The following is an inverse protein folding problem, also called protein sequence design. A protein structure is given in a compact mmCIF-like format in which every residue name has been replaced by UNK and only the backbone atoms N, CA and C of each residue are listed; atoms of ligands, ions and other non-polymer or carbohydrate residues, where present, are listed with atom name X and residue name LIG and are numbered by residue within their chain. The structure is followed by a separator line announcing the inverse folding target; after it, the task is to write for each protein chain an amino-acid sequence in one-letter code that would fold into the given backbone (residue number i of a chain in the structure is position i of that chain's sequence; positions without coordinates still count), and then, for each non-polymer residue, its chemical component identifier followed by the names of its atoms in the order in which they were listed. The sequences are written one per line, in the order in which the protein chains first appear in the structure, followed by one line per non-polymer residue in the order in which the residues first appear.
data_IF_439294290355
#
_entry.id   IF_439294290355
#
_cell.length_a   1.000
_cell.length_b   1.000
_cell.length_c   1.000
_cell.angle_alpha   90.00
_cell.angle_beta   90.00
_cell.angle_gamma   90.00
#
_symmetry.space_group_name_H-M   'P 1'
#
loop_
_entity.id
_entity.type
_entity.pdbx_description
1 polymer ?
#
# COMPACT_ATOMS: atom_id res chain seq x y z
N UNK A 1 -47.13 -60.88 -87.83
CA UNK A 1 -46.51 -59.66 -87.97
C UNK A 1 -47.42 -58.32 -87.15
N UNK A 2 -48.85 -58.81 -87.63
CA UNK A 2 -49.68 -57.56 -86.69
C UNK A 2 -49.54 -57.31 -85.31
N UNK A 3 -49.44 -58.23 -84.08
CA UNK A 3 -49.28 -58.04 -82.98
C UNK A 3 -48.27 -58.10 -82.37
N UNK A 4 -46.78 -57.94 -83.39
CA UNK A 4 -45.66 -57.95 -82.81
C UNK A 4 -45.46 -56.06 -82.53
N UNK A 5 -46.39 -55.72 -84.32
CA UNK A 5 -46.08 -53.94 -83.87
C UNK A 5 -47.44 -53.48 -83.07
N UNK A 6 -48.06 -54.16 -82.73
CA UNK A 6 -48.92 -53.69 -81.70
C UNK A 6 -48.52 -53.64 -80.15
N UNK A 7 -47.66 -54.71 -80.06
CA UNK A 7 -46.74 -54.80 -78.88
C UNK A 7 -45.69 -54.17 -78.53
N UNK A 8 -45.16 -53.98 -79.53
CA UNK A 8 -44.07 -52.42 -80.04
C UNK A 8 -44.65 -51.21 -79.60
N UNK A 9 -45.88 -50.78 -80.12
CA UNK A 9 -46.31 -49.58 -80.05
C UNK A 9 -46.96 -49.06 -78.54
N UNK A 10 -47.23 -50.19 -77.72
CA UNK A 10 -47.83 -50.60 -76.38
C UNK A 10 -46.40 -50.10 -75.73
N UNK A 11 -45.63 -50.66 -75.89
CA UNK A 11 -44.39 -50.66 -75.05
C UNK A 11 -43.67 -49.55 -75.29
N UNK A 12 -43.76 -48.58 -76.19
CA UNK A 12 -43.26 -47.46 -76.13
C UNK A 12 -43.63 -46.36 -75.84
N UNK A 13 -45.36 -46.90 -75.85
CA UNK A 13 -46.05 -45.81 -75.19
C UNK A 13 -45.86 -45.73 -73.65
N UNK A 14 -46.18 -46.73 -72.91
CA UNK A 14 -45.78 -47.15 -71.59
C UNK A 14 -44.51 -47.04 -71.48
N UNK A 15 -43.09 -46.67 -72.04
CA UNK A 15 -41.96 -46.24 -71.85
C UNK A 15 -42.13 -45.04 -71.77
N UNK A 16 -42.98 -43.62 -72.64
CA UNK A 16 -43.25 -42.71 -72.89
C UNK A 16 -43.68 -42.22 -71.26
N UNK A 17 -45.00 -42.85 -71.24
CA UNK A 17 -45.85 -42.48 -70.24
C UNK A 17 -45.09 -42.92 -68.72
N UNK A 18 -43.99 -43.75 -68.83
CA UNK A 18 -43.76 -44.21 -67.54
C UNK A 18 -42.10 -43.08 -67.37
N UNK A 19 -41.67 -42.96 -68.14
CA UNK A 19 -40.74 -41.41 -67.76
C UNK A 19 -41.12 -40.48 -67.69
N UNK A 20 -42.18 -39.78 -67.91
CA UNK A 20 -43.16 -38.98 -67.83
C UNK A 20 -43.57 -38.60 -66.27
N UNK A 21 -43.89 -39.82 -66.16
CA UNK A 21 -44.75 -40.08 -64.43
C UNK A 21 -43.08 -39.89 -63.69
N UNK A 22 -41.78 -40.39 -63.87
CA UNK A 22 -40.45 -40.64 -63.21
C UNK A 22 -39.98 -39.55 -63.27
N UNK A 23 -40.11 -38.27 -64.24
CA UNK A 23 -39.77 -36.90 -64.44
C UNK A 23 -40.76 -36.24 -63.03
N UNK A 24 -41.91 -36.35 -63.53
CA UNK A 24 -42.54 -35.54 -62.49
C UNK A 24 -42.60 -35.98 -61.13
N UNK A 25 -42.74 -37.14 -60.81
CA UNK A 25 -42.32 -37.71 -59.79
C UNK A 25 -40.37 -36.98 -58.89
N UNK A 26 -39.98 -37.23 -59.59
CA UNK A 26 -38.19 -36.89 -59.53
C UNK A 26 -38.38 -34.90 -58.94
N UNK A 27 -39.15 -34.53 -59.91
CA UNK A 27 -39.51 -32.81 -59.78
C UNK A 27 -39.86 -32.43 -58.95
N UNK A 28 -41.14 -33.10 -57.99
CA UNK A 28 -41.81 -33.18 -56.82
C UNK A 28 -40.67 -33.48 -55.80
N UNK A 29 -40.28 -34.24 -55.51
CA UNK A 29 -39.41 -35.11 -54.84
C UNK A 29 -38.06 -33.75 -54.76
N UNK A 30 -37.46 -33.31 -55.65
CA UNK A 30 -36.46 -32.56 -55.43
C UNK A 30 -37.17 -30.93 -55.22
N UNK A 31 -38.30 -30.42 -55.23
CA UNK A 31 -39.05 -29.53 -54.96
C UNK A 31 -39.13 -29.55 -53.76
N UNK A 32 -40.05 -30.75 -53.13
CA UNK A 32 -39.75 -30.92 -51.58
C UNK A 32 -38.53 -30.76 -50.63
N UNK A 33 -37.24 -31.11 -51.50
CA UNK A 33 -36.09 -31.36 -50.59
C UNK A 33 -35.65 -29.90 -50.80
N UNK A 34 -35.62 -29.14 -51.94
CA UNK A 34 -35.16 -27.81 -51.99
C UNK A 34 -36.17 -27.07 -50.68
N UNK A 35 -37.20 -27.22 -50.54
CA UNK A 35 -38.02 -26.59 -49.90
C UNK A 35 -37.57 -26.81 -48.28
N UNK A 36 -37.51 -27.93 -48.00
CA UNK A 36 -36.69 -28.70 -46.68
C UNK A 36 -35.56 -28.15 -46.03
N UNK A 37 -34.85 -27.98 -46.69
CA UNK A 37 -33.41 -27.49 -46.84
C UNK A 37 -33.35 -26.15 -46.94
N UNK A 38 -33.91 -25.10 -47.31
CA UNK A 38 -34.08 -23.74 -47.37
C UNK A 38 -34.57 -23.33 -45.99
N UNK A 39 -35.79 -24.60 -45.66
CA UNK A 39 -36.72 -24.21 -44.46
C UNK A 39 -35.42 -24.40 -42.89
N UNK A 40 -34.80 -25.72 -43.07
CA UNK A 40 -34.03 -26.32 -42.33
C UNK A 40 -32.73 -24.59 -41.89
N UNK A 41 -31.97 -24.14 -43.51
CA UNK A 41 -31.07 -23.81 -43.26
C UNK A 41 -31.03 -22.03 -42.97
N UNK A 42 -32.36 -21.63 -42.52
CA UNK A 42 -33.21 -20.25 -42.22
C UNK A 42 -33.60 -20.35 -40.48
N UNK A 43 -33.78 -22.04 -40.34
CA UNK A 43 -34.18 -22.17 -39.16
C UNK A 43 -32.46 -22.19 -38.35
N UNK A 44 -31.45 -22.81 -39.00
CA UNK A 44 -29.94 -23.08 -38.42
C UNK A 44 -29.29 -21.62 -38.73
N UNK A 45 -29.76 -20.56 -39.52
CA UNK A 45 -29.81 -18.85 -39.07
C UNK A 45 -29.70 -18.39 -38.02
N UNK A 46 -31.15 -18.62 -38.04
CA UNK A 46 -31.99 -18.41 -36.78
C UNK A 46 -31.30 -18.50 -35.71
N UNK A 47 -31.08 -20.02 -34.93
CA UNK A 47 -30.25 -20.58 -34.30
C UNK A 47 -28.88 -19.87 -33.95
N UNK A 48 -28.35 -19.56 -34.94
CA UNK A 48 -26.87 -19.54 -35.25
C UNK A 48 -27.01 -17.76 -34.73
N UNK A 49 -28.19 -17.08 -35.04
CA UNK A 49 -28.16 -15.50 -34.96
C UNK A 49 -28.19 -15.31 -33.19
N UNK A 50 -29.45 -15.95 -32.68
CA UNK A 50 -30.14 -15.85 -31.28
C UNK A 50 -28.94 -16.23 -29.97
N UNK A 51 -27.99 -17.68 -30.57
CA UNK A 51 -26.92 -17.88 -29.65
C UNK A 51 -25.51 -17.20 -29.67
N UNK A 52 -25.32 -15.94 -30.88
CA UNK A 52 -24.28 -15.33 -31.14
C UNK A 52 -24.91 -13.97 -29.74
N UNK A 53 -26.34 -13.41 -30.19
CA UNK A 53 -26.88 -12.59 -29.59
C UNK A 53 -26.88 -12.88 -28.05
N UNK A 54 -27.19 -14.13 -27.34
CA UNK A 54 -27.05 -14.59 -26.26
C UNK A 54 -25.87 -14.35 -25.85
N UNK A 55 -24.52 -15.26 -26.60
CA UNK A 55 -23.42 -15.27 -25.79
C UNK A 55 -22.69 -13.68 -25.55
N UNK A 56 -22.99 -12.43 -26.74
CA UNK A 56 -22.77 -11.50 -26.39
C UNK A 56 -23.04 -10.80 -25.13
N UNK A 57 -24.73 -11.04 -25.19
CA UNK A 57 -25.22 -10.50 -23.67
C UNK A 57 -24.66 -10.97 -22.48
N UNK A 58 -24.23 -12.22 -22.47
CA UNK A 58 -23.93 -12.85 -21.88
C UNK A 58 -22.49 -12.72 -21.45
N UNK A 59 -21.18 -12.17 -22.14
CA UNK A 59 -20.01 -11.85 -22.73
C UNK A 59 -20.29 -10.60 -21.82
N UNK A 60 -21.07 -9.63 -21.97
CA UNK A 60 -21.25 -8.34 -21.52
C UNK A 60 -21.24 -7.91 -20.03
N UNK A 61 -22.26 -9.17 -19.67
CA UNK A 61 -22.95 -9.13 -18.41
C UNK A 61 -21.65 -9.36 -17.70
N UNK A 62 -20.84 -10.42 -17.66
CA UNK A 62 -19.52 -10.86 -17.54
C UNK A 62 -18.57 -9.82 -16.98
N UNK A 63 -18.45 -8.97 -18.45
CA UNK A 63 -17.53 -7.99 -18.32
C UNK A 63 -17.59 -6.67 -17.26
N UNK A 64 -19.28 -6.97 -17.20
CA UNK A 64 -19.26 -5.41 -16.67
C UNK A 64 -19.31 -5.99 -15.07
N UNK A 65 -20.19 -7.34 -14.56
CA UNK A 65 -19.30 -7.19 -13.12
C UNK A 65 -17.96 -7.66 -12.52
N UNK A 66 -16.60 -8.21 -13.62
CA UNK A 66 -15.81 -8.07 -13.37
C UNK A 66 -15.05 -7.42 -13.24
N UNK A 67 -15.61 -6.29 -14.14
CA UNK A 67 -14.96 -4.93 -13.92
C UNK A 67 -15.32 -4.18 -12.44
N UNK A 68 -16.10 -4.19 -12.12
CA UNK A 68 -17.18 -3.79 -11.01
C UNK A 68 -16.19 -4.73 -9.83
N UNK A 69 -15.77 -5.90 -10.30
CA UNK A 69 -15.19 -6.75 -8.57
C UNK A 69 -13.33 -6.12 -8.92
N UNK A 70 -13.40 -6.44 -9.91
CA UNK A 70 -12.02 -6.04 -10.12
C UNK A 70 -10.85 -4.30 -10.12
N UNK A 71 -12.57 -3.41 -9.76
CA UNK A 71 -12.38 -2.18 -8.98
C UNK A 71 -12.30 -1.72 -7.66
N UNK A 72 -13.24 -2.69 -6.68
CA UNK A 72 -13.39 -2.58 -5.39
C UNK A 72 -12.19 -3.43 -5.09
N UNK A 73 -11.46 -4.72 -5.84
CA UNK A 73 -10.81 -5.42 -4.99
C UNK A 73 -9.52 -4.45 -4.81
N UNK A 74 -9.20 -3.43 -6.21
CA UNK A 74 -8.13 -2.68 -6.65
C UNK A 74 -8.10 -1.21 -5.18
N UNK A 75 -9.17 -1.14 -5.02
CA UNK A 75 -9.47 0.07 -4.26
C UNK A 75 -9.73 0.03 -2.63
N UNK A 76 -10.07 -1.57 -2.53
CA UNK A 76 -9.56 -1.96 -0.61
C UNK A 76 -8.06 -2.36 -0.81
N UNK A 77 -7.54 -2.64 -1.42
CA UNK A 77 -6.20 -2.78 -1.89
C UNK A 77 -5.05 -1.40 -1.19
N UNK A 78 -5.43 -1.05 -2.36
CA UNK A 78 -4.75 0.52 -1.98
C UNK A 78 -5.23 1.36 -0.60
N UNK A 79 -6.80 0.65 -0.42
CA UNK A 79 -6.84 1.55 0.94
C UNK A 79 -6.44 1.07 1.95
N UNK A 80 -6.16 -0.42 2.18
CA UNK A 80 -4.99 -1.10 3.57
C UNK A 80 -3.47 -0.66 3.33
N UNK A 81 -3.13 -0.46 2.05
CA UNK A 81 -1.65 0.22 1.98
C UNK A 81 -1.48 1.27 2.40
N UNK A 82 -2.44 2.81 2.54
CA UNK A 82 -2.59 3.77 2.44
C UNK A 82 -2.60 4.00 4.34
N UNK A 83 -3.80 3.04 4.46
CA UNK A 83 -4.03 3.02 6.27
C UNK A 83 -2.90 2.57 6.91
N UNK A 84 -2.15 1.21 6.26
CA UNK A 84 -0.83 0.96 7.37
C UNK A 84 0.40 1.79 6.80
N UNK A 85 0.60 2.56 5.63
CA UNK A 85 1.58 3.04 5.51
C UNK A 85 1.56 4.75 6.94
N UNK A 86 -0.16 5.22 6.54
CA UNK A 86 -0.26 6.41 7.34
C UNK A 86 -0.15 5.92 8.99
N UNK A 87 -0.31 4.62 9.64
CA UNK A 87 -0.22 4.46 10.98
C UNK A 87 0.75 4.19 11.01
N UNK A 88 2.05 4.20 10.23
CA UNK A 88 3.42 4.11 10.56
C UNK A 88 4.14 5.55 10.93
N UNK A 89 3.47 6.41 9.94
CA UNK A 89 4.08 7.44 9.55
C UNK A 89 3.94 8.33 10.85
N UNK A 90 2.56 7.72 11.62
CA UNK A 90 1.61 8.55 12.30
C UNK A 90 2.63 8.19 14.02
N UNK A 91 2.98 6.59 14.00
CA UNK A 91 3.72 6.34 14.95
C UNK A 91 5.26 6.72 15.36
N UNK A 92 5.57 7.04 14.26
CA UNK A 92 7.16 7.51 13.84
C UNK A 92 7.24 8.99 14.01
N UNK A 93 6.32 9.69 13.81
CA UNK A 93 6.05 11.17 14.03
C UNK A 93 6.04 11.09 15.27
N UNK A 94 5.05 10.91 16.56
CA UNK A 94 4.79 11.17 17.63
C UNK A 94 6.21 10.65 18.46
N UNK A 95 7.05 9.85 18.30
CA UNK A 95 7.80 9.13 18.76
C UNK A 95 8.85 10.58 18.66
N UNK A 96 8.99 11.53 17.14
CA UNK A 96 10.24 12.09 16.81
C UNK A 96 10.07 13.61 17.77
N UNK A 97 8.31 13.82 17.42
CA UNK A 97 8.29 14.77 18.85
C UNK A 97 8.37 15.03 19.81
N UNK A 98 8.05 13.69 20.84
CA UNK A 98 8.29 13.40 21.93
C UNK A 98 9.78 13.70 22.55
N UNK A 99 10.79 13.60 21.56
CA UNK A 99 11.94 12.94 21.82
C UNK A 99 12.69 14.86 21.21
N UNK A 100 12.00 15.01 20.44
CA UNK A 100 12.74 16.54 20.46
C UNK A 100 12.24 17.82 21.35
N UNK A 101 10.97 17.57 22.11
CA UNK A 101 10.59 17.95 23.28
C UNK A 101 11.34 17.95 24.25
N UNK A 102 11.83 16.48 24.74
CA UNK A 102 12.21 15.88 25.82
C UNK A 102 13.91 16.47 25.43
N UNK A 103 14.59 16.49 24.34
CA UNK A 103 15.86 17.08 24.19
C UNK A 103 16.13 18.84 24.47
N UNK A 104 14.80 19.32 24.03
CA UNK A 104 15.35 21.01 24.36
C UNK A 104 14.81 21.14 25.85
N UNK A 105 13.45 20.77 26.54
CA UNK A 105 14.13 20.82 27.93
C UNK A 105 14.97 20.36 29.14
N UNK A 106 15.65 19.33 28.45
CA UNK A 106 16.96 18.91 28.71
C UNK A 106 18.17 20.09 28.63
N UNK A 107 18.17 20.61 27.33
CA UNK A 107 19.20 21.45 27.13
C UNK A 107 19.11 23.05 27.66
N UNK A 108 17.69 23.10 27.89
CA UNK A 108 17.49 24.45 28.58
C UNK A 108 17.91 24.30 30.17
N UNK A 109 17.62 23.04 30.50
CA UNK A 109 18.06 22.53 32.00
C UNK A 109 19.24 22.82 32.44
N UNK A 110 20.17 22.23 30.76
CA UNK A 110 21.76 22.37 31.06
C UNK A 110 22.36 23.81 31.06
N UNK A 111 21.88 24.48 30.21
CA UNK A 111 21.78 25.89 29.98
C UNK A 111 21.67 26.56 31.78
N UNK A 112 20.52 26.59 32.04
CA UNK A 112 20.20 26.86 33.44
C UNK A 112 21.58 26.47 34.57
N UNK A 113 21.62 24.76 34.53
CA UNK A 113 22.85 24.30 35.40
C UNK A 113 23.57 25.18 35.13
N UNK A 114 24.26 25.02 33.88
CA UNK A 114 25.66 26.33 33.59
C UNK A 114 26.21 27.80 34.33
N UNK A 115 24.65 28.12 33.63
CA UNK A 115 24.55 29.57 34.36
C UNK A 115 25.27 29.74 35.93
N UNK A 116 23.53 28.54 36.77
CA UNK A 116 24.08 28.73 38.32
C UNK A 116 25.26 28.25 38.70
N UNK A 117 25.90 27.53 37.78
CA UNK A 117 27.62 26.87 38.38
C UNK A 117 28.58 27.88 38.10
N UNK A 118 28.29 28.76 36.81
CA UNK A 118 29.43 29.81 36.54
C UNK A 118 28.90 30.66 37.81
N UNK A 119 27.93 31.27 38.03
CA UNK A 119 27.79 32.61 39.26
C UNK A 119 28.07 31.44 40.78
N UNK A 120 27.76 29.96 40.71
CA UNK A 120 28.57 29.46 41.74
C UNK A 120 30.14 29.96 41.83
N UNK A 121 30.69 29.48 40.99
CA UNK A 121 32.22 29.81 40.43
C UNK A 121 32.85 31.03 40.71
N UNK A 122 32.03 31.82 40.03
CA UNK A 122 32.49 33.23 40.87
C UNK A 122 32.62 33.57 41.54
N UNK A 123 31.65 33.06 42.93
CA UNK A 123 31.34 33.65 44.31
C UNK A 123 32.56 32.95 45.22
N UNK A 124 32.71 31.38 44.89
CA UNK A 124 33.84 30.65 45.48
C UNK A 124 35.02 31.14 44.98
N UNK A 125 35.68 31.60 43.85
CA UNK A 125 36.35 31.81 43.09
C UNK A 125 37.13 30.49 42.46
N UNK A 126 36.11 29.92 42.47
CA UNK A 126 36.31 28.32 41.57
C UNK A 126 37.18 27.06 42.98
N UNK A 127 37.23 27.67 44.30
CA UNK A 127 37.51 26.53 45.27
C UNK A 127 36.81 25.77 45.56
N UNK A 128 37.35 24.56 45.55
CA UNK A 128 36.36 23.23 45.59
C UNK A 128 37.13 22.08 46.90
N UNK A 129 36.14 21.74 47.35
CA UNK A 129 36.12 21.25 48.65
C UNK A 129 36.32 19.31 48.01
N UNK A 130 37.21 18.21 48.63
CA UNK A 130 37.88 17.13 48.24
C UNK A 130 37.99 16.28 49.35
N UNK A 131 37.65 15.42 49.46
CA UNK A 131 37.52 14.29 50.69
C UNK A 131 38.42 12.96 50.18
N UNK A 132 39.19 12.85 50.52
CA UNK A 132 40.08 11.93 49.97
C UNK A 132 40.75 10.69 51.54
N UNK A 133 40.48 9.52 51.10
CA UNK A 133 41.48 8.54 52.13
C UNK A 133 42.75 9.37 53.06
N UNK A 134 43.38 10.25 52.48
CA UNK A 134 44.12 11.22 53.29
C UNK A 134 44.23 12.69 54.35
N UNK A 135 42.94 13.00 53.82
CA UNK A 135 41.90 13.22 54.88
C UNK A 135 41.30 14.61 53.77
N UNK A 136 40.66 15.79 54.25
CA UNK A 136 39.79 16.79 53.39
C UNK A 136 40.35 18.28 53.08
N UNK A 137 40.69 18.47 52.10
CA UNK A 137 41.18 18.77 51.53
C UNK A 137 40.15 20.69 50.86
N UNK A 138 41.04 21.78 50.77
CA UNK A 138 40.75 22.39 49.76
C UNK A 138 41.69 23.04 48.76
N UNK A 139 40.97 22.24 47.66
CA UNK A 139 41.80 22.69 46.12
C UNK A 139 41.39 24.43 45.61
N UNK A 140 42.31 24.73 45.41
CA UNK A 140 42.46 26.24 44.84
C UNK A 140 42.46 25.87 43.46
N UNK A 141 41.90 26.80 42.55
CA UNK A 141 42.17 26.99 40.99
C UNK A 141 43.68 27.10 40.83
N UNK A 142 43.66 27.20 39.58
CA UNK A 142 45.53 27.63 39.00
C UNK A 142 45.42 29.13 38.90
N UNK A 143 46.71 29.43 39.25
CA UNK A 143 47.22 31.20 39.66
C UNK A 143 46.45 31.74 40.82
N UNK A 144 45.52 30.76 41.36
CA UNK A 144 45.50 31.25 43.10
C UNK A 144 46.23 30.48 43.94
N UNK A 145 46.81 31.39 45.29
CA UNK A 145 47.97 30.42 46.39
C UNK A 145 46.83 31.02 47.67
N UNK A 146 47.28 30.48 48.83
CA UNK A 146 46.88 30.48 50.11
C UNK A 146 47.91 31.61 50.27
N UNK A 147 47.55 32.99 51.21
CA UNK A 147 48.68 33.74 52.21
C UNK A 147 48.75 32.57 53.14
N UNK A 148 50.31 32.14 53.23
CA UNK A 148 50.94 31.81 54.11
C UNK A 148 51.62 32.27 55.45
N UNK A 149 51.60 33.69 55.22
CA UNK A 149 52.21 34.74 55.87
C UNK A 149 51.61 34.60 57.79
N UNK A 150 50.29 34.90 57.53
CA UNK A 150 49.35 34.95 58.54
C UNK A 150 48.03 34.30 58.69
N UNK A 151 47.96 33.85 59.89
CA UNK A 151 46.61 33.13 60.22
C UNK A 151 45.81 34.19 59.89
N UNK A 152 44.67 34.01 59.76
CA UNK A 152 43.54 34.76 59.48
C UNK A 152 42.11 34.03 60.45
N UNK A 153 40.99 34.94 60.95
CA UNK A 153 39.96 34.52 61.38
C UNK A 153 38.46 35.67 61.21
N UNK A 154 37.39 35.18 60.53
CA UNK A 154 36.63 36.05 60.25
C UNK A 154 35.57 36.05 61.22
N UNK A 155 34.58 36.96 61.88
CA UNK A 155 33.53 36.97 62.38
C UNK A 155 33.75 37.77 63.21
N UNK A 156 33.00 37.91 64.24
CA UNK A 156 32.86 39.07 65.88
C UNK A 156 32.68 38.27 66.77
N UNK A 157 33.35 38.69 68.09
CA UNK A 157 32.07 37.61 69.76
C UNK A 157 33.22 36.25 69.28
N UNK A 158 31.97 35.75 69.85
CA UNK A 158 32.23 34.13 69.84
C UNK A 158 31.62 33.20 68.38
N UNK A 159 31.57 33.56 67.41
CA UNK A 159 31.82 33.17 66.02
C UNK A 159 33.03 33.34 65.61
N UNK A 160 34.17 33.05 65.74
CA UNK A 160 35.12 33.61 65.12
C UNK A 160 35.93 32.23 64.86
N UNK A 161 35.79 32.20 63.49
CA UNK A 161 36.07 31.18 62.97
C UNK A 161 37.78 31.19 62.07
N UNK A 162 38.57 30.29 62.03
CA UNK A 162 39.61 30.46 61.69
C UNK A 162 39.27 29.95 59.41
N UNK A 163 40.33 30.92 59.31
CA UNK A 163 39.89 31.32 57.44
C UNK A 163 41.10 31.50 56.72
N UNK A 164 41.18 31.18 55.61
CA UNK A 164 42.50 30.91 54.56
C UNK A 164 42.03 32.15 53.57
N UNK A 165 43.12 32.89 53.80
CA UNK A 165 42.83 34.38 52.77
C UNK A 165 43.82 33.55 51.51
N UNK A 166 42.76 34.10 50.51
CA UNK A 166 43.22 33.62 49.05
C UNK A 166 43.56 35.04 48.14
N UNK A 167 44.52 34.60 47.66
CA UNK A 167 45.48 35.41 46.90
C UNK A 167 45.59 35.01 45.33
N UNK A 168 46.05 36.04 44.65
CA UNK A 168 45.95 35.63 43.41
C UNK A 168 47.52 35.85 43.01
N UNK A 169 48.47 35.10 42.76
CA UNK A 169 49.29 34.02 42.35
C UNK A 169 49.64 35.65 41.32
#
# INVERSE_FOLDING_TARGET
MKSLLTLAKDLEQQSKAQQQSTGEMLKAAFSEHEQSVKAELNASAKRISDAISAHEKGMTAAMQSNRLSVMRMVGRTWLTITMVSGLLFASLSGVLWYQGSLIASNLAEIDRQNAALSKLNAKTWGVTYLEDSNGRFLVLPKGTAVDRTQSWTVGNGRSKQNALRLVKE
#
